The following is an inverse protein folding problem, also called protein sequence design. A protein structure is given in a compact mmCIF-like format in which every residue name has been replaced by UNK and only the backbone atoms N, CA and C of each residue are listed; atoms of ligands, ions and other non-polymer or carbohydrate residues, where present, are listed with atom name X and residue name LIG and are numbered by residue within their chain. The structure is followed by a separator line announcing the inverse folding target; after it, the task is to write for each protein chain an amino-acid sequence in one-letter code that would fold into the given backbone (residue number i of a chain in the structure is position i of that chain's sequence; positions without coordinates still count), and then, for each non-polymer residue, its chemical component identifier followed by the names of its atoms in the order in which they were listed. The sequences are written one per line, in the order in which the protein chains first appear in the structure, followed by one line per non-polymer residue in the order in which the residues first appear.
data_IF_028319748372
#
_entry.id   IF_028319748372
#
_cell.length_a   1.000
_cell.length_b   1.000
_cell.length_c   1.000
_cell.angle_alpha   90.00
_cell.angle_beta   90.00
_cell.angle_gamma   90.00
#
_symmetry.space_group_name_H-M   'P 1'
#
loop_
_entity.id
_entity.type
_entity.pdbx_description
1 polymer ?
#
# COMPACT_ATOMS: atom_id res chain seq x y z
N UNK A 1 13.50 7.17 -17.82
CA UNK A 1 12.81 7.73 -18.30
C UNK A 1 11.72 8.32 -17.47
N UNK A 2 11.96 10.06 -17.36
CA UNK A 2 11.29 10.31 -16.12
C UNK A 2 10.19 10.74 -16.78
N UNK A 3 9.15 9.69 -16.53
CA UNK A 3 7.13 10.24 -17.03
C UNK A 3 7.13 11.55 -15.73
N UNK A 4 6.49 12.21 -15.64
CA UNK A 4 5.76 12.82 -15.19
C UNK A 4 6.75 14.10 -14.07
N UNK A 5 7.05 15.19 -15.03
CA UNK A 5 7.03 16.80 -15.15
C UNK A 5 6.01 17.47 -16.03
N UNK A 6 5.14 17.31 -16.71
CA UNK A 6 5.01 18.31 -17.61
C UNK A 6 3.45 18.31 -16.62
N UNK A 7 3.49 19.43 -16.47
CA UNK A 7 2.54 20.45 -16.17
C UNK A 7 1.69 19.94 -14.48
N UNK A 8 1.52 19.98 -13.30
CA UNK A 8 1.20 19.62 -12.45
C UNK A 8 -0.26 20.75 -12.45
N UNK A 9 -1.25 20.67 -13.41
CA UNK A 9 -2.57 21.05 -13.23
C UNK A 9 -2.94 19.83 -12.41
N UNK A 10 -2.99 20.39 -10.80
CA UNK A 10 -4.19 19.64 -10.01
C UNK A 10 -5.63 18.71 -10.86
N UNK A 11 -5.81 18.13 -10.75
CA UNK A 11 -6.86 17.39 -11.67
C UNK A 11 -7.42 17.88 -10.34
N UNK A 12 -9.29 18.14 -11.29
CA UNK A 12 -10.29 18.59 -10.93
C UNK A 12 -11.10 17.47 -9.77
N UNK A 13 -11.28 17.89 -8.70
CA UNK A 13 -12.07 17.11 -7.92
C UNK A 13 -13.23 16.29 -8.77
N UNK A 14 -12.84 14.48 -8.41
CA UNK A 14 -14.30 14.25 -9.18
C UNK A 14 -15.42 14.53 -8.66
N UNK A 15 -16.68 14.75 -9.79
CA UNK A 15 -17.85 15.20 -9.53
C UNK A 15 -19.13 14.37 -8.79
N UNK A 16 -18.60 13.06 -9.15
CA UNK A 16 -19.32 12.10 -9.23
C UNK A 16 -18.55 11.10 -8.08
N UNK A 17 -19.36 10.06 -7.44
CA UNK A 17 -18.15 8.67 -7.29
C UNK A 17 -18.18 7.91 -8.17
N UNK A 18 -18.67 7.90 -9.20
CA UNK A 18 -18.26 7.03 -10.41
C UNK A 18 -17.08 7.56 -10.89
N UNK A 19 -17.01 8.60 -10.98
CA UNK A 19 -15.44 9.34 -11.42
C UNK A 19 -14.81 9.18 -10.41
N UNK A 20 -14.91 9.10 -9.62
CA UNK A 20 -13.83 9.08 -8.50
C UNK A 20 -13.31 7.34 -8.58
N UNK A 21 -14.48 6.59 -9.16
CA UNK A 21 -13.85 5.36 -8.96
C UNK A 21 -13.82 4.51 -10.00
N UNK A 22 -13.73 5.88 -10.99
CA UNK A 22 -12.77 5.04 -12.52
C UNK A 22 -11.27 5.44 -12.27
N UNK A 23 -11.24 6.87 -11.60
CA UNK A 23 -9.70 6.89 -11.14
C UNK A 23 -9.20 6.10 -10.93
N UNK A 24 -9.49 5.45 -9.43
CA UNK A 24 -9.36 4.30 -8.54
C UNK A 24 -8.67 3.33 -9.52
N UNK A 25 -9.63 3.09 -10.97
CA UNK A 25 -9.09 1.48 -11.26
C UNK A 25 -7.91 2.02 -12.12
N UNK A 26 -7.83 3.23 -12.68
CA UNK A 26 -6.86 3.32 -13.49
C UNK A 26 -5.13 3.76 -12.57
N UNK A 27 -5.48 4.27 -11.55
CA UNK A 27 -4.21 4.35 -10.53
C UNK A 27 -4.06 2.98 -10.42
N UNK A 28 -4.84 1.59 -9.89
CA UNK A 28 -4.93 0.50 -9.93
C UNK A 28 -3.79 -0.06 -11.01
N UNK A 29 -4.26 0.27 -12.27
CA UNK A 29 -3.72 -0.52 -13.98
C UNK A 29 -2.33 0.29 -13.43
N UNK A 30 -2.14 1.12 -13.25
CA UNK A 30 -0.66 1.87 -13.56
C UNK A 30 0.15 1.41 -12.27
N UNK A 31 -0.29 1.43 -10.79
CA UNK A 31 0.34 0.86 -10.23
C UNK A 31 0.85 -0.41 -10.15
N UNK A 32 0.52 -1.61 -10.88
CA UNK A 32 -0.06 -3.33 -11.49
C UNK A 32 1.16 -3.43 -12.84
N UNK A 33 1.01 -2.60 -13.29
CA UNK A 33 2.14 -1.88 -14.78
C UNK A 33 3.66 -1.66 -14.33
N UNK A 34 3.47 -1.09 -13.23
CA UNK A 34 5.06 -0.12 -12.92
C UNK A 34 5.76 -1.30 -11.25
N UNK A 35 4.88 -2.40 -11.54
CA UNK A 35 6.04 -3.27 -10.44
C UNK A 35 6.86 -4.27 -10.84
N UNK A 36 6.89 -4.53 -12.17
CA UNK A 36 7.47 -5.38 -12.61
C UNK A 36 9.20 -4.54 -12.66
N UNK A 37 8.96 -2.97 -12.69
CA UNK A 37 10.06 -2.35 -12.67
C UNK A 37 10.92 -2.16 -11.24
N UNK A 38 9.56 -2.03 -10.11
CA UNK A 38 9.89 -1.77 -8.81
C UNK A 38 10.34 -3.26 -8.58
N UNK A 39 10.09 -4.17 -8.95
CA UNK A 39 10.69 -5.33 -8.47
C UNK A 39 12.37 -5.63 -8.91
N UNK A 40 12.97 -4.90 -10.36
CA UNK A 40 14.10 -4.61 -10.53
C UNK A 40 15.06 -3.78 -9.85
N UNK A 41 14.34 -2.66 -9.22
CA UNK A 41 14.99 -1.40 -8.82
C UNK A 41 15.61 -1.57 -7.24
N UNK A 42 14.40 -2.35 -6.44
CA UNK A 42 14.42 -2.70 -5.20
C UNK A 42 15.35 -4.49 -5.39
N UNK A 43 15.38 -4.93 -6.38
CA UNK A 43 16.09 -6.60 -6.56
C UNK A 43 14.95 -7.45 -5.10
N UNK A 44 13.62 -7.12 -5.60
CA UNK A 44 12.75 -8.04 -4.52
C UNK A 44 12.62 -9.33 -4.86
N UNK A 45 12.98 -10.22 -6.17
CA UNK A 45 12.71 -11.36 -6.49
C UNK A 45 13.29 -12.75 -5.31
N UNK A 46 14.30 -12.43 -4.33
CA UNK A 46 14.27 -12.94 -3.46
C UNK A 46 13.37 -13.04 -2.04
N UNK A 47 12.21 -11.84 -1.99
CA UNK A 47 11.90 -11.89 -1.10
C UNK A 47 10.41 -11.73 -1.08
N UNK A 48 9.47 -11.88 -2.87
CA UNK A 48 8.28 -11.66 -2.96
C UNK A 48 7.99 -11.97 -4.44
N UNK A 49 7.15 -12.04 -4.36
CA UNK A 49 6.62 -12.56 -5.77
C UNK A 49 5.59 -11.11 -6.61
N UNK A 50 6.17 -10.66 -8.07
CA UNK A 50 5.20 -9.66 -8.66
C UNK A 50 3.43 -9.57 -8.48
N UNK A 51 3.05 -11.18 -7.94
CA UNK A 51 1.35 -11.39 -8.02
C UNK A 51 1.27 -10.74 -6.48
N UNK A 52 2.23 -11.19 -5.32
CA UNK A 52 2.06 -10.72 -3.86
C UNK A 52 1.46 -9.29 -3.99
N UNK A 53 2.41 -8.88 -4.78
CA UNK A 53 2.85 -6.83 -4.67
C UNK A 53 1.31 -6.38 -5.21
N UNK A 54 0.71 -7.25 -6.35
CA UNK A 54 -0.31 -6.85 -7.28
C UNK A 54 -1.94 -6.79 -5.83
N UNK A 55 -1.32 -7.97 -5.29
CA UNK A 55 -2.40 -8.29 -4.43
C UNK A 55 -2.30 -7.65 -3.21
N UNK A 56 -1.32 -7.18 -2.87
CA UNK A 56 -1.18 -5.51 -1.56
C UNK A 56 -1.41 -4.58 -2.34
N UNK A 57 -1.22 -3.95 -3.55
CA UNK A 57 -1.93 -3.03 -4.05
C UNK A 57 -3.77 -2.97 -3.91
N UNK A 58 -4.19 -4.20 -4.23
CA UNK A 58 -5.48 -4.05 -4.50
C UNK A 58 -5.88 -4.21 -2.73
N UNK A 59 -4.97 -4.44 -1.37
CA UNK A 59 -5.91 -4.52 -0.25
C UNK A 59 -5.45 -3.35 0.01
N UNK A 60 -4.50 -2.43 -0.43
CA UNK A 60 -4.49 -1.15 0.38
C UNK A 60 -6.00 -0.34 -0.16
N UNK A 61 -5.88 -0.52 -1.51
CA UNK A 61 -7.67 0.00 -2.32
C UNK A 61 -8.70 -0.25 -1.59
N UNK A 62 -8.57 -1.66 -1.37
CA UNK A 62 -9.75 -2.14 -0.29
C UNK A 62 -10.13 -1.86 0.92
N UNK A 63 -8.89 -1.27 1.87
CA UNK A 63 -9.19 -1.08 3.15
C UNK A 63 -10.12 0.82 3.36
N UNK A 64 -10.02 1.08 2.47
CA UNK A 64 -10.69 2.42 1.92
C UNK A 64 -11.89 2.11 1.18
N UNK A 65 -12.26 1.32 0.89
CA UNK A 65 -13.33 0.65 -0.02
C UNK A 65 -15.15 1.44 0.79
N UNK A 66 -14.68 1.59 2.15
CA UNK A 66 -15.98 2.60 2.85
C UNK A 66 -16.33 4.05 2.66
N UNK A 67 -15.36 4.47 1.59
CA UNK A 67 -15.07 5.95 1.78
C UNK A 67 -16.10 6.23 0.52
N UNK A 68 -17.46 7.14 1.17
CA UNK A 68 -18.63 7.25 0.17
C UNK A 68 -18.31 8.73 -0.19
N UNK A 69 -17.33 10.04 0.44
CA UNK A 69 -17.04 10.88 -0.26
C UNK A 69 -16.40 11.31 -1.74
N UNK A 70 -16.43 11.81 -2.83
CA UNK A 70 -15.59 11.17 -4.11
C UNK A 70 -14.44 12.52 -3.50
N UNK A 71 -14.20 13.30 -2.49
CA UNK A 71 -13.44 14.48 -2.55
C UNK A 71 -12.26 13.77 -1.63
N UNK A 72 -13.13 13.03 -0.63
CA UNK A 72 -11.80 12.41 0.23
C UNK A 72 -10.84 10.71 -0.95
N UNK A 73 -11.88 10.60 -1.38
CA UNK A 73 -11.38 9.35 -2.43
C UNK A 73 -10.50 9.86 -3.41
N UNK A 74 -10.72 11.43 -4.01
CA UNK A 74 -9.44 11.86 -4.57
C UNK A 74 -7.82 12.08 -4.06
N UNK A 75 -8.42 12.79 -2.84
CA UNK A 75 -7.10 12.83 -1.50
C UNK A 75 -6.16 11.92 -1.38
N UNK A 76 -7.04 10.32 -1.47
CA UNK A 76 -6.48 9.31 -0.78
C UNK A 76 -5.75 8.74 -2.01
N UNK A 77 -6.53 8.96 -3.43
CA UNK A 77 -5.89 8.36 -4.94
C UNK A 77 -4.78 9.80 -5.20
N UNK A 78 -4.84 10.77 -4.65
CA UNK A 78 -3.45 12.08 -4.51
C UNK A 78 -2.35 11.31 -4.24
N UNK A 79 -2.81 11.01 -2.09
CA UNK A 79 -1.28 10.48 -2.08
C UNK A 79 -0.92 8.77 -1.97
N UNK A 80 -1.91 7.99 -3.02
CA UNK A 80 -1.27 6.82 -3.08
C UNK A 80 -0.32 7.02 -4.60
N UNK A 81 -0.45 7.91 -5.34
CA UNK A 81 0.46 8.51 -6.58
C UNK A 81 1.58 8.98 -5.87
N UNK A 82 1.54 9.80 -5.42
CA UNK A 82 1.97 10.45 -4.55
C UNK A 82 3.34 9.54 -4.27
N UNK A 83 3.01 8.31 -2.50
CA UNK A 83 3.90 6.88 -2.54
C UNK A 83 4.36 6.34 -4.07
N UNK A 84 3.52 6.52 -4.94
CA UNK A 84 3.50 4.97 -6.23
C UNK A 84 4.99 5.58 -6.17
N UNK A 85 5.28 7.01 -7.07
CA UNK A 85 5.51 8.27 -7.26
C UNK A 85 7.41 8.39 -6.65
N UNK A 86 7.36 8.32 -5.64
CA UNK A 86 8.41 8.00 -4.23
C UNK A 86 9.13 6.61 -4.37
N UNK A 87 7.97 5.43 -5.00
CA UNK A 87 9.00 4.08 -5.19
C UNK A 87 9.44 3.84 -6.61
N UNK A 88 9.13 4.66 -7.84
CA UNK A 88 9.41 4.39 -8.89
C UNK A 88 10.80 5.62 -8.86
N UNK A 89 10.68 6.57 -8.48
CA UNK A 89 11.58 7.79 -8.50
C UNK A 89 13.00 7.56 -7.41
N UNK A 90 12.51 5.95 -7.26
CA UNK A 90 13.70 5.81 -5.90
C UNK A 90 13.94 6.89 -4.66
N UNK A 91 13.19 7.61 -4.33
CA UNK A 91 12.77 8.63 -2.98
C UNK A 91 12.78 7.26 -2.01
N UNK A 92 12.14 6.25 -1.88
CA UNK A 92 12.41 5.60 -0.76
C UNK A 92 13.91 4.52 -1.07
N UNK A 93 13.77 3.56 0.09
CA UNK A 93 15.20 2.42 -0.14
C UNK A 93 14.30 1.12 -0.04
N UNK A 94 15.25 0.41 -0.58
CA UNK A 94 14.38 -1.10 -0.44
C UNK A 94 13.72 -1.85 1.07
N UNK A 95 14.54 -1.20 1.87
CA UNK A 95 13.84 -1.77 3.51
C UNK A 95 12.35 -1.49 3.65
N UNK A 96 12.58 0.13 2.90
CA UNK A 96 10.71 0.34 2.96
C UNK A 96 9.50 -0.41 2.33
N UNK A 97 10.27 -0.58 1.62
CA UNK A 97 9.70 -1.56 0.94
C UNK A 97 8.89 -3.02 1.40
N UNK A 98 10.25 -3.75 1.81
CA UNK A 98 10.00 -4.94 2.52
C UNK A 98 8.80 -4.81 4.29
N UNK A 99 9.52 -3.76 4.61
CA UNK A 99 8.69 -3.34 5.88
C UNK A 99 7.96 -3.04 5.80
N UNK A 100 7.06 -2.18 5.08
CA UNK A 100 5.58 -2.27 4.62
C UNK A 100 5.07 -2.58 4.25
N UNK A 101 5.36 -3.49 2.81
CA UNK A 101 4.56 -4.01 1.57
C UNK A 101 4.85 -5.39 1.73
N UNK A 102 5.76 -6.32 2.42
CA UNK A 102 5.95 -7.64 1.93
C UNK A 102 5.93 -8.16 3.27
N UNK A 103 6.14 -7.66 4.91
CA UNK A 103 6.34 -8.28 5.78
C UNK A 103 5.22 -7.57 6.75
N UNK A 104 4.81 -6.61 6.61
CA UNK A 104 3.59 -5.52 6.82
C UNK A 104 3.82 -5.55 8.73
N UNK A 105 3.04 -4.73 9.28
CA UNK A 105 3.30 -4.05 10.82
C UNK A 105 3.33 -5.38 11.47
N UNK A 106 2.79 -6.94 11.24
CA UNK A 106 2.82 -7.36 12.12
C UNK A 106 3.95 -8.57 12.00
N UNK A 107 4.73 -8.53 10.63
CA UNK A 107 5.27 -9.52 10.29
C UNK A 107 7.22 -9.34 11.22
N UNK A 108 6.95 -8.19 11.76
CA UNK A 108 8.83 -7.61 12.60
C UNK A 108 8.46 -8.30 14.00
N UNK A 109 7.22 -8.35 14.35
CA UNK A 109 7.06 -8.28 16.20
C UNK A 109 6.82 -9.80 16.33
N UNK A 110 6.09 -10.47 15.22
CA UNK A 110 5.65 -11.95 15.98
C UNK A 110 7.20 -12.81 16.54
N UNK A 111 7.49 -13.67 17.37
CA UNK A 111 8.59 -14.36 17.98
C UNK A 111 7.22 -15.26 18.64
N UNK A 112 6.05 -15.84 18.23
CA UNK A 112 5.39 -16.62 18.03
C UNK A 112 5.59 -17.58 18.32
N UNK A 113 6.53 -18.00 19.09
CA UNK A 113 7.70 -19.56 19.77
C UNK A 113 5.98 -19.97 20.13
N UNK A 114 5.99 -21.60 19.84
CA UNK A 114 5.35 -22.84 20.72
C UNK A 114 3.90 -22.46 21.85
N UNK A 115 4.46 -21.05 22.65
CA UNK A 115 3.96 -21.03 24.08
C UNK A 115 2.46 -20.27 23.80
N UNK A 116 2.38 -19.83 22.79
CA UNK A 116 1.12 -19.34 22.85
C UNK A 116 -0.21 -19.99 22.05
N UNK A 117 0.03 -21.39 21.96
CA UNK A 117 -1.02 -22.39 21.38
C UNK A 117 -2.15 -22.42 22.80
N UNK A 118 -3.42 -22.11 22.54
CA UNK A 118 -4.33 -21.92 23.36
C UNK A 118 -5.25 -20.60 24.18
N UNK A 119 -3.96 -19.97 24.16
CA UNK A 119 -4.26 -18.25 25.19
C UNK A 119 -5.13 -17.37 23.89
N UNK A 120 -5.94 -17.12 24.88
CA UNK A 120 -6.72 -15.78 24.46
C UNK A 120 -6.18 -14.75 23.83
N UNK A 121 -6.95 -13.77 22.36
CA UNK A 121 -6.31 -12.95 22.30
C UNK A 121 -6.14 -12.20 23.42
N UNK A 122 -7.35 -11.67 24.09
CA UNK A 122 -7.42 -10.80 25.34
C UNK A 122 -6.03 -10.88 26.39
N UNK A 123 -5.96 -12.00 26.61
CA UNK A 123 -4.60 -12.88 27.60
C UNK A 123 -3.34 -11.91 26.95
N UNK A 124 -3.25 -12.49 25.66
CA UNK A 124 -1.87 -12.39 25.01
C UNK A 124 -1.70 -10.62 25.08
N UNK A 125 -2.59 -9.96 24.63
CA UNK A 125 -2.56 -8.17 24.71
C UNK A 125 -2.26 -7.84 26.27
N UNK A 126 -2.99 -8.76 27.76
CA UNK A 126 -3.00 -8.19 28.69
C UNK A 126 -1.46 -8.10 29.19
N UNK A 127 -0.86 -9.48 28.94
CA UNK A 127 0.61 -9.71 29.13
C UNK A 127 1.56 -8.63 28.46
N UNK A 128 1.43 -7.94 27.55
CA UNK A 128 1.78 -7.19 26.60
C UNK A 128 1.93 -5.72 27.35
N UNK A 129 0.66 -5.23 27.28
CA UNK A 129 0.17 -3.71 27.31
C UNK A 129 -0.96 -3.77 28.37
N UNK A 130 -0.74 -2.63 28.72
CA UNK A 130 -2.54 -1.91 29.33
C UNK A 130 -3.58 -1.55 28.43
N UNK A 131 -2.70 -1.30 26.76
CA UNK A 131 -4.00 -0.70 25.91
C UNK A 131 -4.37 -1.96 25.46
N UNK A 132 -5.32 -2.15 25.30
CA UNK A 132 -6.79 -3.05 24.86
C UNK A 132 -7.57 -2.32 23.92
#
# INVERSE_FOLDING_TARGET
MSFIQRAVKVPPNSASLDEARHRVFDFFRAACRSIPTIMEIYNLDDVVTPSHLRTVVASEIRKNANVTNPKVIDMLLFKAMEELNNITEHAKQRHHIIGQYVVGQQGLLQDSGTKDQGTSAFLKEFYKSNYF
#
